data_IF_898003528353
#
_entry.id   IF_898003528353
#
_cell.length_a   1.000
_cell.length_b   1.000
_cell.length_c   1.000
_cell.angle_alpha   90.00
_cell.angle_beta   90.00
_cell.angle_gamma   90.00
#
_symmetry.space_group_name_H-M   'P 1'
#
loop_
_entity.id
_entity.type
_entity.pdbx_description
1 polymer ?
#
# COMPACT_ATOMS: atom_id res chain seq x y z
N UNK A 1 8.31 4.21 -2.64
CA UNK A 1 8.23 4.23 -1.25
C UNK A 1 8.80 4.48 -0.46
N UNK A 2 9.60 5.34 0.09
CA UNK A 2 10.77 5.57 1.11
C UNK A 2 10.14 5.57 2.49
N UNK A 3 10.46 4.81 3.53
CA UNK A 3 10.09 5.07 4.42
C UNK A 3 9.25 6.62 5.40
N UNK A 4 10.65 7.14 4.84
CA UNK A 4 10.31 8.67 5.50
C UNK A 4 9.06 9.37 4.78
N UNK A 5 8.32 8.86 3.46
CA UNK A 5 6.95 9.61 3.35
C UNK A 5 6.01 8.79 3.92
N UNK A 6 6.33 8.01 4.27
CA UNK A 6 5.04 6.95 5.08
C UNK A 6 4.88 7.89 7.19
N UNK A 7 6.17 8.66 7.34
CA UNK A 7 6.25 9.02 8.53
C UNK A 7 5.39 10.52 8.73
N UNK A 8 5.55 11.12 7.60
CA UNK A 8 4.62 12.79 7.57
C UNK A 8 3.50 12.31 7.09
N UNK A 9 2.26 11.53 6.91
CA UNK A 9 1.43 11.07 6.78
C UNK A 9 0.50 10.86 7.64
N UNK A 10 -1.11 11.12 7.43
CA UNK A 10 -1.94 11.61 9.07
C UNK A 10 -1.77 9.72 8.82
N UNK A 11 -2.92 9.05 9.72
CA UNK A 11 -3.30 7.56 9.88
C UNK A 11 -4.63 7.49 8.49
N UNK A 12 -5.60 8.72 8.38
CA UNK A 12 -6.50 8.53 7.23
C UNK A 12 -5.83 8.39 6.15
N UNK A 13 -4.75 9.29 5.70
CA UNK A 13 -3.89 9.56 4.13
C UNK A 13 -3.44 8.04 3.78
N UNK A 14 -3.04 7.31 4.54
CA UNK A 14 -2.10 6.57 4.55
C UNK A 14 -3.26 5.49 4.07
N UNK A 15 -4.68 4.97 4.90
CA UNK A 15 -5.82 4.67 4.50
C UNK A 15 -6.27 4.76 2.82
N UNK A 16 -6.25 5.98 3.20
CA UNK A 16 -6.87 6.35 1.37
C UNK A 16 -5.83 5.78 0.35
N UNK A 17 -4.64 6.27 0.78
CA UNK A 17 -3.82 5.58 -0.37
C UNK A 17 -3.74 4.31 -0.60
N UNK A 18 -4.31 3.36 0.76
CA UNK A 18 -3.86 2.20 0.82
C UNK A 18 -5.20 1.44 -0.16
N UNK A 19 -6.02 2.49 0.14
CA UNK A 19 -7.55 1.96 -0.97
C UNK A 19 -6.75 2.27 -2.66
N UNK A 20 -6.56 3.45 -2.71
CA UNK A 20 -5.98 3.44 -4.27
C UNK A 20 -4.81 2.12 -4.61
N UNK A 21 -4.25 2.10 -3.88
CA UNK A 21 -3.14 0.91 -4.24
C UNK A 21 -3.63 -0.25 -4.74
N UNK A 22 -5.01 -0.87 -3.59
CA UNK A 22 -5.71 -2.04 -3.90
C UNK A 22 -6.48 -1.91 -5.34
N UNK A 23 -7.03 -1.20 -5.30
CA UNK A 23 -7.68 -0.14 -6.72
C UNK A 23 -7.32 -0.87 -7.75
N UNK A 24 -5.51 -0.47 -7.91
CA UNK A 24 -4.83 -0.28 -8.71
C UNK A 24 -4.32 -1.67 -9.33
N UNK A 25 -3.87 -2.28 -7.42
CA UNK A 25 -3.59 -3.55 -7.89
C UNK A 25 -4.70 -4.50 -8.39
N UNK A 26 -6.19 -4.80 -8.14
CA UNK A 26 -7.30 -5.31 -9.03
C UNK A 26 -6.64 -4.83 -10.33
N UNK A 27 -6.73 -3.73 -11.32
CA UNK A 27 -6.70 -3.90 -12.14
C UNK A 27 -5.28 -4.08 -12.91
N UNK A 28 -4.75 -4.34 -12.20
CA UNK A 28 -3.18 -4.74 -12.67
C UNK A 28 -3.35 -6.37 -12.90
N UNK A 29 -4.18 -6.65 -12.14
CA UNK A 29 -4.27 -8.58 -11.89
C UNK A 29 -5.19 -8.84 -12.87
N UNK A 30 -6.20 -7.98 -12.96
CA UNK A 30 -7.36 -8.24 -13.95
C UNK A 30 -6.81 -8.09 -15.64
N UNK A 31 -6.02 -7.06 -16.19
CA UNK A 31 -4.84 -7.53 -16.83
C UNK A 31 -4.34 -8.56 -17.49
N UNK A 32 -3.35 -9.16 -16.41
CA UNK A 32 -2.80 -10.29 -16.41
C UNK A 32 -3.61 -11.62 -16.31
N UNK A 33 -4.56 -11.65 -15.99
CA UNK A 33 -5.66 -12.74 -16.20
C UNK A 33 -6.67 -12.33 -17.61
N UNK A 34 -6.16 -11.61 -18.26
CA UNK A 34 -7.02 -11.54 -19.68
C UNK A 34 -5.63 -11.41 -20.52
N UNK A 35 -4.91 -12.24 -20.57
CA UNK A 35 -3.60 -13.06 -20.85
C UNK A 35 -2.82 -11.83 -21.69
N UNK A 36 -3.36 -10.41 -21.02
CA UNK A 36 -2.19 -9.03 -21.28
C UNK A 36 -0.99 -9.54 -20.65
N UNK A 37 0.16 -9.35 -21.24
CA UNK A 37 1.67 -8.53 -20.46
C UNK A 37 1.27 -7.88 -19.78
N UNK A 38 1.47 -7.39 -18.71
CA UNK A 38 1.81 -6.44 -17.88
C UNK A 38 2.95 -5.63 -17.94
N UNK A 39 2.55 -3.88 -18.90
CA UNK A 39 4.20 -3.43 -18.86
C UNK A 39 5.33 -3.52 -18.24
N UNK A 40 5.25 -3.75 -16.93
CA UNK A 40 6.26 -3.80 -16.09
C UNK A 40 5.89 -4.87 -15.16
N UNK A 41 6.63 -6.12 -15.22
CA UNK A 41 6.70 -7.43 -14.50
C UNK A 41 7.17 -7.04 -13.09
N UNK A 42 7.79 -6.08 -12.49
CA UNK A 42 7.95 -5.78 -11.38
C UNK A 42 6.46 -5.21 -10.48
N UNK A 43 5.90 -4.45 -11.18
CA UNK A 43 4.45 -3.26 -10.83
C UNK A 43 3.75 -4.03 -9.77
N UNK A 44 3.18 -5.11 -10.00
CA UNK A 44 2.06 -5.83 -9.05
C UNK A 44 3.02 -6.23 -7.67
N UNK A 45 4.48 -6.49 -7.74
CA UNK A 45 5.41 -7.09 -6.71
C UNK A 45 5.69 -5.90 -6.24
N UNK A 46 5.85 -4.85 -6.83
CA UNK A 46 5.98 -3.34 -6.12
C UNK A 46 4.67 -2.38 -5.21
N UNK A 47 3.57 -2.90 -5.87
CA UNK A 47 2.28 -2.73 -5.31
C UNK A 47 2.14 -3.38 -4.20
N UNK A 48 2.36 -4.85 -3.96
CA UNK A 48 2.29 -5.22 -2.63
C UNK A 48 3.02 -5.46 -1.74
N UNK A 49 4.45 -4.62 -2.13
CA UNK A 49 5.37 -4.63 -1.07
C UNK A 49 4.88 -3.28 -0.22
N UNK A 50 4.12 -2.36 -1.42
CA UNK A 50 3.73 -1.17 -0.92
C UNK A 50 2.62 -0.69 0.52
N UNK A 51 1.98 -1.60 0.07
CA UNK A 51 0.70 -2.08 0.54
C UNK A 51 0.95 -2.74 2.28
N UNK A 52 1.78 -3.52 2.14
CA UNK A 52 2.43 -3.87 3.43
C UNK A 52 3.31 -3.10 4.30
N UNK A 53 4.02 -2.41 3.50
CA UNK A 53 4.42 -1.37 4.43
C UNK A 53 3.40 -0.06 4.71
N UNK A 54 2.74 -0.04 4.03
CA UNK A 54 1.07 0.95 4.69
C UNK A 54 1.06 0.57 6.13
N UNK A 55 0.73 -0.95 5.65
CA UNK A 55 -0.01 -1.88 6.99
C UNK A 55 0.42 -1.63 7.95
N UNK A 56 1.99 -2.27 7.95
CA UNK A 56 2.83 -2.26 9.02
C UNK A 56 2.95 -0.68 9.80
N UNK A 57 3.04 0.43 8.98
CA UNK A 57 3.06 1.32 9.86
C UNK A 57 1.82 2.12 10.41
N UNK A 58 0.94 2.18 9.73
CA UNK A 58 -0.25 2.11 10.42
C UNK A 58 -0.95 1.35 11.54
N UNK A 59 -0.43 -0.09 11.58
CA UNK A 59 -0.12 -0.74 12.86
C UNK A 59 0.64 -0.11 14.16
N UNK A 60 1.78 0.17 13.31
CA UNK A 60 2.70 1.16 14.57
C UNK A 60 2.52 2.31 15.45
N UNK A 61 1.59 3.10 14.82
CA UNK A 61 1.14 4.50 14.74
C UNK A 61 -0.29 4.25 15.91
N UNK A 62 -1.44 3.00 15.35
CA UNK A 62 -2.57 2.63 16.39
C UNK A 62 -1.97 1.81 17.70
N UNK A 63 -0.44 0.97 17.84
CA UNK A 63 0.06 0.61 18.80
C UNK A 63 0.88 1.62 20.17
N UNK A 64 1.13 2.73 19.34
CA UNK A 64 1.91 4.40 20.12
C UNK A 64 0.67 4.74 20.56
N UNK A 65 -0.50 4.85 19.64
CA UNK A 65 -1.76 5.54 20.69
C UNK A 65 -2.30 4.99 21.90
N UNK A 66 -2.13 3.42 22.11
CA UNK A 66 -2.76 2.68 22.97
C UNK A 66 -2.02 2.37 23.90
N UNK A 67 -0.42 2.76 23.95
CA UNK A 67 0.31 2.77 25.08
C UNK A 67 0.47 4.19 26.12
N UNK A 68 -0.25 4.78 25.59
CA UNK A 68 0.05 6.33 26.53
C UNK A 68 -1.12 7.05 27.31
N UNK A 69 -2.39 5.59 27.56
CA UNK A 69 -3.64 5.43 28.49
C UNK A 69 -3.44 4.51 29.23
#
# INVERSE_FOLDING_TARGET
>A
MKKRDLKGQSTEELKEKLAELRLELIKANSQVASGSAPKNPGQIRQMRKTIARILTFIHHKTEATHKDG
#
